data_IF_731963058268
#
_entry.id   IF_731963058268
#
_cell.length_a   1.000
_cell.length_b   1.000
_cell.length_c   1.000
_cell.angle_alpha   90.00
_cell.angle_beta   90.00
_cell.angle_gamma   90.00
#
_symmetry.space_group_name_H-M   'P 1'
#
loop_
_entity.id
_entity.type
_entity.pdbx_description
1 polymer ?
#
# COMPACT_ATOMS: atom_id res chain seq x y z
N UNK A 1 18.33 -29.83 -9.18
CA UNK A 1 17.61 -31.06 -9.08
C UNK A 1 17.43 -30.86 -7.59
N UNK A 2 16.28 -30.60 -7.00
CA UNK A 2 14.66 -30.71 -7.21
C UNK A 2 13.95 -29.45 -6.24
N UNK A 3 13.68 -28.82 -6.90
CA UNK A 3 12.86 -27.44 -6.51
C UNK A 3 11.40 -28.30 -5.64
N UNK A 4 11.15 -29.10 -4.65
CA UNK A 4 9.96 -29.04 -4.38
C UNK A 4 8.90 -28.00 -4.49
N UNK A 5 7.82 -28.10 -5.59
CA UNK A 5 6.61 -27.57 -5.91
C UNK A 5 6.27 -28.01 -4.86
N UNK A 6 5.79 -26.99 -3.64
CA UNK A 6 3.92 -27.20 -2.25
C UNK A 6 3.44 -26.75 -3.22
N UNK A 7 2.90 -27.70 -4.37
CA UNK A 7 1.56 -27.32 -4.42
C UNK A 7 0.22 -27.26 -3.03
N UNK A 8 -0.05 -26.19 -2.80
CA UNK A 8 -1.40 -26.68 -2.44
C UNK A 8 -2.14 -25.04 -2.96
N UNK A 9 -3.18 -25.89 -3.90
CA UNK A 9 -4.17 -24.82 -4.07
C UNK A 9 -4.52 -24.36 -2.80
N UNK A 10 -4.39 -23.74 -1.76
CA UNK A 10 -5.33 -22.70 -0.55
C UNK A 10 -5.98 -22.17 -1.90
N UNK A 11 -7.10 -22.53 -2.35
CA UNK A 11 -8.31 -21.72 -2.96
C UNK A 11 -8.36 -20.22 -1.91
N UNK A 12 -7.73 -19.20 -2.63
CA UNK A 12 -7.76 -17.89 -1.89
C UNK A 12 -9.64 -17.75 -2.00
N UNK A 13 -9.91 -17.77 -0.27
CA UNK A 13 -11.54 -17.06 0.07
C UNK A 13 -12.05 -16.54 -0.79
N UNK A 14 -11.08 -15.59 -1.74
CA UNK A 14 -11.62 -14.38 -2.34
C UNK A 14 -11.84 -14.80 -4.40
N UNK A 15 -11.50 -15.82 -4.68
CA UNK A 15 -11.53 -16.29 -6.18
C UNK A 15 -13.21 -16.83 -6.56
N UNK A 16 -14.34 -16.66 -5.45
CA UNK A 16 -15.45 -16.49 -5.53
C UNK A 16 -16.10 -15.22 -5.62
N UNK A 17 -17.04 -14.94 -6.84
CA UNK A 17 -17.74 -13.94 -6.76
C UNK A 17 -18.56 -13.38 -6.14
N UNK A 18 -18.52 -12.17 -5.83
CA UNK A 18 -19.22 -11.01 -5.03
C UNK A 18 -19.99 -11.75 -3.73
N UNK A 19 -18.66 -12.01 -2.36
CA UNK A 19 -19.38 -12.56 -0.74
C UNK A 19 -19.36 -11.14 -0.74
N UNK A 20 -20.49 -10.79 0.52
CA UNK A 20 -21.26 -9.99 0.90
C UNK A 20 -20.06 -9.99 2.24
N UNK A 21 -19.97 -8.74 2.36
CA UNK A 21 -18.75 -8.03 3.61
C UNK A 21 -18.82 -8.43 4.62
N UNK A 22 -19.87 -9.22 5.51
CA UNK A 22 -20.46 -10.00 6.88
C UNK A 22 -19.28 -11.09 6.51
N UNK A 23 -19.52 -11.82 5.03
CA UNK A 23 -18.81 -13.04 4.99
C UNK A 23 -17.61 -13.23 4.91
N UNK A 24 -16.71 -12.14 4.41
CA UNK A 24 -15.65 -11.65 4.02
C UNK A 24 -14.72 -11.77 5.16
N UNK A 25 -14.82 -13.01 6.13
CA UNK A 25 -13.89 -13.10 7.28
C UNK A 25 -12.75 -14.19 6.73
N UNK A 26 -11.82 -14.17 6.80
CA UNK A 26 -10.69 -15.13 6.50
C UNK A 26 -9.60 -14.99 7.18
N UNK A 27 -8.51 -15.65 6.70
CA UNK A 27 -7.22 -15.38 7.25
C UNK A 27 -6.40 -14.73 5.43
N UNK A 28 -6.06 -13.22 5.14
CA UNK A 28 -5.40 -12.33 4.53
C UNK A 28 -4.26 -12.94 4.10
N UNK A 29 -4.31 -13.00 3.25
CA UNK A 29 -2.67 -13.61 2.03
C UNK A 29 -1.59 -12.30 3.27
N UNK A 30 -0.43 -12.71 3.37
CA UNK A 30 0.56 -11.75 4.00
C UNK A 30 1.26 -11.25 3.44
N UNK A 31 0.88 -11.03 2.21
CA UNK A 31 1.67 -9.77 1.17
C UNK A 31 0.75 -8.91 1.14
N UNK A 32 -0.70 -9.51 0.40
CA UNK A 32 -1.33 -8.81 0.87
C UNK A 32 -1.53 -7.38 1.97
N UNK A 33 -2.25 -7.74 2.94
CA UNK A 33 -1.84 -7.47 4.18
C UNK A 33 -0.66 -6.50 4.30
N UNK A 34 0.47 -7.07 4.22
CA UNK A 34 2.42 -5.93 3.91
C UNK A 34 1.94 -4.97 2.81
N UNK A 35 1.08 -4.95 1.84
CA UNK A 35 0.96 -3.97 1.22
C UNK A 35 0.23 -3.23 1.27
N UNK A 36 -1.15 -3.67 1.33
CA UNK A 36 -2.32 -2.72 2.79
C UNK A 36 -1.77 -1.57 3.74
N UNK A 37 -0.96 -1.86 4.80
CA UNK A 37 -0.51 -1.73 5.86
C UNK A 37 0.93 -0.60 5.17
N UNK A 38 1.70 -1.21 4.39
CA UNK A 38 2.34 -0.05 3.69
C UNK A 38 2.06 0.93 3.24
N UNK A 39 0.75 0.86 2.59
CA UNK A 39 0.18 1.64 1.25
C UNK A 39 -0.39 2.72 2.59
N UNK A 40 -1.02 2.37 3.58
CA UNK A 40 -1.71 3.11 4.80
C UNK A 40 -0.93 4.22 5.02
N UNK A 41 0.21 3.58 5.31
CA UNK A 41 1.25 4.64 5.98
C UNK A 41 1.88 5.77 5.51
N UNK A 42 1.68 5.20 4.03
CA UNK A 42 2.36 6.08 3.28
C UNK A 42 0.92 6.86 2.64
N UNK A 43 0.73 6.57 1.09
CA UNK A 43 -0.49 7.46 0.49
C UNK A 43 -1.69 6.85 0.40
N UNK A 44 -1.93 5.84 0.74
CA UNK A 44 -2.56 5.04 0.57
C UNK A 44 -4.18 5.35 1.22
N UNK A 45 -5.39 4.94 1.01
CA UNK A 45 -6.59 5.63 1.69
C UNK A 45 -7.44 4.62 1.61
N UNK A 46 -8.34 4.55 2.93
CA UNK A 46 -9.53 3.56 2.97
C UNK A 46 -10.39 4.74 3.64
N UNK A 47 -11.99 4.25 3.01
CA UNK A 47 -13.15 4.57 3.56
C UNK A 47 -14.27 4.10 4.20
N UNK A 48 -14.98 4.30 5.17
CA UNK A 48 -16.10 3.53 5.44
C UNK A 48 -17.03 3.85 4.17
N UNK A 49 -17.45 2.49 3.83
CA UNK A 49 -18.82 2.51 2.93
C UNK A 49 -19.86 2.31 3.72
N UNK A 50 -21.10 2.50 2.85
CA UNK A 50 -22.56 3.25 3.47
C UNK A 50 -23.26 1.75 3.85
N UNK A 51 -22.72 0.49 3.74
CA UNK A 51 -23.16 -0.49 4.05
C UNK A 51 -21.96 -0.97 4.98
N UNK A 52 -21.66 -0.84 5.94
CA UNK A 52 -20.69 -0.70 7.23
C UNK A 52 -19.07 -1.44 7.09
N UNK A 53 -18.64 -1.90 5.84
CA UNK A 53 -17.41 -2.01 5.42
C UNK A 53 -16.42 -1.07 4.78
N UNK A 54 -15.05 -1.87 5.16
CA UNK A 54 -13.94 -0.84 4.12
C UNK A 54 -13.53 -1.18 3.09
N UNK A 55 -13.25 0.56 2.31
CA UNK A 55 -12.76 -0.01 0.88
C UNK A 55 -11.39 0.89 0.85
N UNK A 56 -10.41 0.04 0.33
CA UNK A 56 -9.22 0.65 -0.13
C UNK A 56 -9.46 0.99 -1.46
N UNK A 57 -9.00 2.07 -1.50
CA UNK A 57 -8.76 3.33 -2.92
C UNK A 57 -7.15 3.33 -3.23
N UNK A 58 -6.76 2.96 -4.25
CA UNK A 58 -5.61 3.53 -5.13
C UNK A 58 -6.04 4.29 -5.97
N UNK A 59 -4.92 5.55 -6.10
CA UNK A 59 -5.12 6.45 -6.85
C UNK A 59 -3.53 6.84 -7.09
N UNK A 60 -3.41 7.36 -8.43
CA UNK A 60 -1.98 7.94 -8.72
C UNK A 60 -1.85 8.40 -10.08
N UNK A 61 -1.35 9.27 -10.23
CA UNK A 61 -1.04 10.12 -11.73
C UNK A 61 -0.60 9.67 -12.93
N UNK A 62 -0.40 10.13 -14.00
CA UNK A 62 -0.36 9.11 -14.97
C UNK A 62 1.15 8.96 -15.36
N UNK A 63 1.88 9.66 -14.60
CA UNK A 63 3.48 9.56 -14.55
C UNK A 63 3.78 7.63 -13.61
N UNK A 64 3.22 7.51 -12.88
CA UNK A 64 3.11 6.69 -11.94
C UNK A 64 1.78 5.12 -12.58
N UNK A 65 1.52 5.28 -13.67
CA UNK A 65 0.23 4.66 -14.08
C UNK A 65 1.03 2.81 -13.63
N UNK A 66 2.43 2.89 -14.22
CA UNK A 66 2.84 1.24 -14.61
C UNK A 66 2.61 1.04 -12.95
N UNK A 67 2.79 1.38 -12.39
CA UNK A 67 3.09 1.11 -10.66
C UNK A 67 1.67 0.58 -9.97
N UNK A 68 0.76 1.83 -10.37
CA UNK A 68 -0.86 1.57 -10.02
C UNK A 68 -1.22 0.28 -11.17
N UNK A 69 -1.16 -0.29 -12.11
CA UNK A 69 -1.45 -1.21 -12.59
C UNK A 69 -0.71 -2.51 -12.17
N UNK A 70 0.29 -2.30 -11.49
CA UNK A 70 1.06 -3.37 -11.06
C UNK A 70 0.10 -3.98 -10.27
N UNK A 71 0.12 -3.01 -9.49
CA UNK A 71 -1.21 -2.87 -8.05
C UNK A 71 -2.51 -3.33 -7.71
N UNK A 72 -3.10 -3.10 -9.08
CA UNK A 72 -4.72 -3.68 -9.49
C UNK A 72 -3.94 -4.90 -10.29
N UNK A 73 -3.05 -5.77 -11.08
CA UNK A 73 -2.88 -7.04 -11.07
C UNK A 73 -2.29 -7.83 -9.93
N UNK A 74 -1.56 -7.06 -8.97
CA UNK A 74 -1.28 -8.18 -7.93
C UNK A 74 -2.46 -8.55 -6.82
N UNK A 75 -3.59 -7.08 -6.75
CA UNK A 75 -4.69 -7.66 -6.04
C UNK A 75 -5.76 -8.34 -6.47
N UNK A 76 -5.96 -7.93 -7.92
CA UNK A 76 -6.86 -8.85 -8.67
C UNK A 76 -6.77 -10.25 -8.86
N UNK A 77 -5.17 -10.55 -9.24
CA UNK A 77 -4.70 -12.07 -9.01
C UNK A 77 -5.17 -13.16 -7.90
N UNK A 78 -5.44 -12.07 -6.83
CA UNK A 78 -5.61 -12.50 -5.60
C UNK A 78 -7.43 -12.58 -5.16
N UNK A 79 -8.19 -11.75 -5.79
CA UNK A 79 -9.12 -11.87 -5.60
C UNK A 79 -9.66 -10.61 -4.86
N UNK A 80 -9.24 -9.64 -4.67
CA UNK A 80 -9.28 -8.39 -3.83
C UNK A 80 -9.74 -7.68 -4.79
N UNK A 81 -9.88 -7.20 -5.69
CA UNK A 81 -10.59 -6.51 -6.72
C UNK A 81 -11.34 -6.76 -7.90
N UNK A 82 -12.24 -6.27 -8.35
CA UNK A 82 -12.92 -6.60 -9.54
C UNK A 82 -11.94 -6.70 -10.81
N UNK A 83 -11.74 -7.57 -11.88
CA UNK A 83 -11.68 -7.54 -12.98
C UNK A 83 -11.36 -6.64 -13.80
N UNK A 84 -12.34 -5.19 -13.15
CA UNK A 84 -12.40 -3.76 -14.59
C UNK A 84 -10.91 -3.43 -14.56
N UNK A 85 -10.69 -3.06 -15.48
CA UNK A 85 -9.69 -2.09 -15.44
C UNK A 85 -9.65 -1.12 -14.47
N UNK A 86 -8.36 -0.26 -13.67
CA UNK A 86 -8.30 1.09 -13.66
C UNK A 86 -8.60 2.16 -14.12
N UNK A 87 -10.00 2.78 -13.53
CA UNK A 87 -10.83 3.74 -14.62
C UNK A 87 -10.20 5.15 -14.45
N UNK A 88 -9.62 5.88 -15.70
CA UNK A 88 -9.01 6.63 -15.64
C UNK A 88 -9.99 8.16 -15.82
N UNK A 89 -9.15 9.10 -15.18
CA UNK A 89 -10.24 10.58 -14.69
C UNK A 89 -9.37 11.84 -14.92
N UNK A 90 -9.49 12.56 -15.57
CA UNK A 90 -8.77 13.67 -15.28
C UNK A 90 -9.66 15.00 -14.27
N UNK A 91 -8.74 15.37 -13.35
CA UNK A 91 -8.95 16.59 -12.59
C UNK A 91 -8.63 17.64 -13.02
N UNK A 92 -9.30 18.78 -12.72
CA UNK A 92 -9.69 20.10 -12.95
C UNK A 92 -8.91 20.69 -11.56
N UNK A 93 -8.03 21.50 -11.50
CA UNK A 93 -7.53 22.24 -10.28
C UNK A 93 -8.38 23.45 -10.22
N UNK A 94 -8.71 23.96 -9.25
CA UNK A 94 -9.74 25.11 -9.21
C UNK A 94 -9.18 26.57 -9.11
N UNK A 95 -7.71 26.91 -9.30
CA UNK A 95 -6.69 27.75 -9.27
C UNK A 95 -5.72 28.00 -10.50
N UNK A 96 -5.84 27.08 -11.62
CA UNK A 96 -4.79 26.85 -12.25
C UNK A 96 -5.21 26.34 -13.78
N UNK A 97 -5.46 26.32 -14.86
CA UNK A 97 -5.80 25.64 -16.18
C UNK A 97 -5.00 24.62 -16.18
N UNK A 98 -4.59 23.65 -15.15
CA UNK A 98 -3.28 22.79 -15.03
C UNK A 98 -4.27 22.10 -14.96
N UNK A 99 -5.05 20.70 -15.38
CA UNK A 99 -5.13 19.46 -16.08
C UNK A 99 -4.41 18.42 -15.36
N UNK A 100 -5.20 17.42 -14.53
CA UNK A 100 -4.21 16.42 -13.72
C UNK A 100 -4.86 15.35 -13.89
N UNK A 101 -3.96 14.35 -14.71
CA UNK A 101 -5.04 12.94 -15.33
C UNK A 101 -4.26 11.85 -14.25
N UNK A 102 -5.24 11.20 -13.77
CA UNK A 102 -5.10 9.81 -12.83
C UNK A 102 -5.64 9.34 -13.16
N UNK A 103 -5.29 7.69 -13.15
CA UNK A 103 -5.92 6.57 -12.92
C UNK A 103 -6.47 6.35 -11.23
N UNK A 104 -7.63 5.37 -11.39
CA UNK A 104 -7.58 4.94 -9.81
C UNK A 104 -8.54 3.21 -9.89
N UNK A 105 -8.72 2.54 -8.93
CA UNK A 105 -9.22 1.36 -8.70
C UNK A 105 -9.59 1.45 -6.95
N UNK A 106 -10.41 0.39 -7.02
CA UNK A 106 -10.92 -0.16 -5.47
C UNK A 106 -11.02 -1.26 -5.30
N UNK A 107 -10.32 -1.55 -3.66
CA UNK A 107 -10.54 -2.57 -3.46
C UNK A 107 -12.26 -3.27 -3.22
N UNK A 108 -11.98 -4.32 -3.00
CA UNK A 108 -13.53 -4.66 -2.43
C UNK A 108 -13.65 -4.21 -0.77
N UNK A 109 -14.86 -4.16 -0.11
CA UNK A 109 -15.12 -3.74 1.00
C UNK A 109 -14.42 -4.92 1.93
N UNK A 110 -14.21 -4.73 2.86
CA UNK A 110 -14.10 -5.73 4.01
C UNK A 110 -14.58 -5.44 5.19
N UNK A 111 -15.10 -6.51 6.13
CA UNK A 111 -15.92 -6.09 7.39
C UNK A 111 -15.13 -5.58 8.89
N UNK A 112 -14.00 -6.34 8.34
CA UNK A 112 -13.16 -5.64 9.99
C UNK A 112 -12.03 -4.87 9.41
N UNK A 113 -11.32 -4.25 9.22
CA UNK A 113 -10.01 -3.55 8.71
C UNK A 113 -9.83 -1.91 9.19
N UNK A 114 -9.06 -1.61 10.44
CA UNK A 114 -8.91 -0.48 11.58
C UNK A 114 -7.21 -0.19 10.45
N UNK A 115 -7.35 0.72 10.22
CA UNK A 115 -5.54 1.26 9.99
C UNK A 115 -6.36 2.90 9.70
N UNK A 116 -5.75 4.06 10.90
CA UNK A 116 -6.06 5.31 10.67
C UNK A 116 -4.60 5.91 10.82
N UNK A 117 -3.80 6.38 10.40
CA UNK A 117 -2.68 7.37 10.11
C UNK A 117 -2.66 8.72 9.79
N UNK A 118 -3.90 9.45 10.66
CA UNK A 118 -4.13 10.94 10.47
C UNK A 118 -2.75 11.70 10.99
N UNK A 119 -2.01 11.71 10.65
CA UNK A 119 -0.90 12.88 11.35
C UNK A 119 -0.23 12.12 12.79
N UNK A 120 0.70 10.73 12.48
CA UNK A 120 1.00 10.19 13.48
C UNK A 120 1.63 11.27 14.78
N UNK A 121 1.18 11.23 16.13
CA UNK A 121 2.10 11.27 17.21
C UNK A 121 3.29 11.17 17.60
N UNK A 122 4.01 12.29 18.18
CA UNK A 122 5.44 11.50 18.41
C UNK A 122 5.93 10.07 19.19
N UNK A 123 4.95 9.48 19.71
CA UNK A 123 5.05 8.70 20.35
C UNK A 123 4.91 7.24 19.48
N UNK A 124 4.15 7.80 18.28
CA UNK A 124 3.99 6.88 17.36
C UNK A 124 5.07 6.52 17.03
N UNK A 125 5.36 7.87 16.29
CA UNK A 125 7.19 7.71 15.21
C UNK A 125 7.77 6.90 16.15
N UNK A 126 8.43 7.32 17.19
CA UNK A 126 8.74 6.51 17.98
C UNK A 126 8.95 5.37 18.11
N UNK A 127 7.40 4.42 18.50
CA UNK A 127 7.46 3.19 18.40
C UNK A 127 7.86 3.30 16.91
N UNK A 128 7.56 3.56 15.98
CA UNK A 128 8.12 3.01 14.33
C UNK A 128 9.78 3.09 14.41
N UNK A 129 10.41 4.12 14.88
CA UNK A 129 11.84 3.99 14.96
C UNK A 129 12.39 2.97 15.77
N UNK A 130 11.56 2.65 17.09
CA UNK A 130 12.49 1.57 17.53
C UNK A 130 11.97 0.11 17.25
N UNK A 131 10.77 -0.04 16.18
CA UNK A 131 10.64 -0.90 15.52
C UNK A 131 11.53 -0.81 14.42
N UNK A 132 12.21 -0.62 13.62
CA UNK A 132 13.08 -0.46 12.41
C UNK A 132 14.25 -0.49 12.93
N UNK A 133 14.57 0.19 14.24
CA UNK A 133 16.01 -0.33 14.64
C UNK A 133 15.78 -2.02 15.55
N UNK A 134 15.07 -2.60 15.97
CA UNK A 134 15.08 -3.44 16.63
C UNK A 134 14.64 -4.56 15.41
N UNK A 135 14.39 -4.89 14.71
CA UNK A 135 13.81 -5.39 13.41
C UNK A 135 14.86 -5.46 12.17
N UNK A 136 15.37 -4.10 11.82
CA UNK A 136 16.11 -4.23 10.29
C UNK A 136 17.37 -3.76 11.09
N UNK A 137 17.53 -3.12 12.00
CA UNK A 137 18.72 -2.44 12.50
C UNK A 137 18.78 -1.15 11.91
N UNK A 138 17.77 -0.62 11.26
CA UNK A 138 17.59 0.77 10.43
C UNK A 138 17.95 1.57 11.22
N UNK A 139 19.18 3.07 11.31
CA UNK A 139 19.21 3.55 12.17
C UNK A 139 18.45 5.29 11.73
N UNK A 140 17.43 5.50 12.69
CA UNK A 140 16.74 6.61 11.95
C UNK A 140 16.65 8.08 13.20
N UNK A 141 16.54 9.25 12.89
CA UNK A 141 16.16 10.18 13.82
C UNK A 141 14.55 10.75 13.28
N UNK A 142 13.64 11.65 14.46
CA UNK A 142 12.68 12.12 14.17
C UNK A 142 13.24 13.61 14.37
N UNK A 143 12.88 14.29 13.29
CA UNK A 143 12.55 15.62 12.70
C UNK A 143 11.15 16.35 13.14
N UNK A 144 10.94 17.41 13.78
CA UNK A 144 9.43 18.22 13.59
C UNK A 144 9.64 19.44 12.90
N UNK A 145 8.50 19.10 11.48
CA UNK A 145 8.03 20.00 10.70
C UNK A 145 6.94 20.83 10.72
N UNK A 146 6.70 22.06 11.31
CA UNK A 146 5.53 22.56 11.41
C UNK A 146 4.88 21.67 12.55
N UNK A 147 3.36 21.28 12.48
CA UNK A 147 2.68 20.28 13.34
C UNK A 147 2.62 18.58 12.81
N UNK A 148 3.83 18.64 12.06
CA UNK A 148 3.82 17.02 12.01
C UNK A 148 5.69 16.58 12.12
N UNK A 149 5.70 15.27 12.42
CA UNK A 149 6.58 14.52 13.57
C UNK A 149 7.22 13.74 11.99
N UNK A 150 7.83 13.58 11.25
CA UNK A 150 8.88 13.58 10.17
C UNK A 150 9.97 12.20 10.59
N UNK A 151 10.05 11.23 10.46
CA UNK A 151 10.66 10.05 10.37
C UNK A 151 11.93 10.13 9.22
N UNK A 152 13.03 10.43 9.62
CA UNK A 152 14.82 10.70 9.02
C UNK A 152 15.55 9.63 9.07
N UNK A 153 15.77 8.44 7.85
CA UNK A 153 16.78 7.16 8.13
C UNK A 153 18.29 8.14 7.78
N UNK A 154 18.85 7.52 8.54
CA UNK A 154 20.17 8.08 8.15
C UNK A 154 21.37 7.59 7.22
N UNK A 155 22.07 8.22 7.07
CA UNK A 155 22.72 8.12 5.75
C UNK A 155 23.49 6.51 5.76
N UNK A 156 24.04 5.98 6.71
CA UNK A 156 24.81 4.88 7.26
C UNK A 156 23.82 3.55 7.04
N UNK A 157 22.46 4.00 6.95
CA UNK A 157 21.48 3.22 7.30
C UNK A 157 20.77 3.15 5.77
N UNK A 158 21.22 3.86 4.91
CA UNK A 158 20.59 3.56 3.39
C UNK A 158 21.26 2.73 2.36
N UNK A 159 22.22 2.11 2.62
CA UNK A 159 22.20 1.12 2.05
C UNK A 159 21.88 -0.19 1.87
N UNK A 160 21.80 -0.75 3.75
CA UNK A 160 21.17 -1.73 4.22
C UNK A 160 19.41 -1.38 3.63
N UNK A 161 18.79 -0.42 3.69
CA UNK A 161 17.66 0.35 3.63
C UNK A 161 17.46 -0.45 1.77
N UNK A 162 18.03 0.15 1.17
CA UNK A 162 18.44 -0.26 -0.53
C UNK A 162 18.24 -1.90 -0.46
N UNK A 163 19.05 -2.31 -0.10
CA UNK A 163 18.78 -3.85 -0.06
C UNK A 163 18.18 -4.40 0.45
N UNK A 164 17.33 -4.15 1.60
CA UNK A 164 16.02 -4.83 2.05
C UNK A 164 15.06 -4.39 1.16
N UNK A 165 14.71 -3.29 0.50
CA UNK A 165 13.44 -2.99 -0.08
C UNK A 165 13.44 -3.07 -1.65
N UNK A 166 14.81 -3.18 -2.64
CA UNK A 166 15.22 -3.57 -3.73
C UNK A 166 14.16 -4.73 -4.25
N UNK A 167 14.29 -5.82 -3.70
CA UNK A 167 13.21 -7.16 -4.40
C UNK A 167 11.84 -6.80 -4.64
N UNK A 168 11.26 -5.96 -3.83
CA UNK A 168 9.97 -5.73 -3.39
C UNK A 168 9.43 -4.25 -3.89
N UNK A 169 10.96 -3.39 -4.81
CA UNK A 169 10.29 -2.28 -5.67
C UNK A 169 9.84 -2.17 -7.00
N UNK A 170 9.17 -2.06 -7.27
CA UNK A 170 8.21 -1.55 -8.64
C UNK A 170 9.69 -1.36 -9.65
N UNK A 171 9.85 -1.40 -10.63
CA UNK A 171 11.13 -0.87 -11.65
C UNK A 171 10.85 0.21 -11.97
N UNK A 172 9.48 0.80 -12.06
CA UNK A 172 8.29 2.40 -12.18
C UNK A 172 9.25 3.49 -11.34
N UNK A 173 9.13 2.51 -10.24
CA UNK A 173 9.56 3.73 -8.88
C UNK A 173 11.06 3.56 -8.60
N UNK A 174 12.16 3.04 -9.19
CA UNK A 174 13.62 2.71 -8.85
C UNK A 174 14.21 4.14 -8.70
N UNK A 175 13.93 4.55 -9.17
CA UNK A 175 14.64 6.50 -9.13
C UNK A 175 14.33 7.04 -7.62
N UNK A 176 13.40 6.92 -7.34
CA UNK A 176 13.00 7.09 -5.61
C UNK A 176 14.55 6.16 -4.69
N UNK A 177 15.23 5.21 -5.15
CA UNK A 177 16.43 4.86 -4.79
C UNK A 177 17.73 5.48 -5.45
N UNK A 178 17.14 6.43 -6.13
CA UNK A 178 18.38 6.79 -6.79
C UNK A 178 19.12 5.79 -8.06
N UNK A 179 18.36 4.84 -8.23
CA UNK A 179 18.41 3.60 -9.54
C UNK A 179 17.97 3.65 -10.76
#
# INVERSE_FOLDING_TARGET
>A
MEFLYFSSQVVLAFLIPVIKVDKRIGPHNSDVISVLVGSLLGDGYAERSLTGGIKFKFRQSIKHKAYLFWLYEFFNSRGYCTNNLPIYFVHVQKYGEKLSEAYRFNLYSFSRVRIATNCFTLAEVELLKLALENKFNIISSIHKNNQSYQLYIKQESLALLKILILPYVHESMLYKLGL
#
